data_IF_753839371044
#
_entry.id   IF_753839371044
#
_cell.length_a   1.000
_cell.length_b   1.000
_cell.length_c   1.000
_cell.angle_alpha   90.00
_cell.angle_beta   90.00
_cell.angle_gamma   90.00
#
_symmetry.space_group_name_H-M   'P 1'
#
loop_
_entity.id
_entity.type
_entity.pdbx_description
1 polymer ?
#
# COMPACT_ATOMS: atom_id res chain seq x y z
N UNK A 1 -3.39 -2.44 12.76
CA UNK A 1 -3.80 -3.79 11.85
C UNK A 1 -3.59 -2.81 10.38
N UNK A 2 -2.91 -2.83 9.31
CA UNK A 2 -3.01 -2.86 8.30
C UNK A 2 -3.21 -3.31 7.43
N UNK A 3 -4.14 -2.86 5.78
CA UNK A 3 -4.35 -3.91 5.37
C UNK A 3 -3.43 -2.90 3.93
N UNK A 4 -2.31 -3.85 3.76
CA UNK A 4 -1.53 -3.39 2.15
C UNK A 4 -2.12 -4.86 1.47
N UNK A 5 -1.88 -3.85 0.43
CA UNK A 5 -2.76 -4.80 -1.22
C UNK A 5 -1.31 -4.64 -2.04
N UNK A 6 -0.82 -5.80 -2.53
CA UNK A 6 0.40 -6.10 -3.08
C UNK A 6 0.25 -6.26 -4.80
N UNK A 7 0.89 -5.98 -5.73
CA UNK A 7 0.76 -6.09 -7.26
C UNK A 7 0.26 -7.34 -7.48
N UNK A 8 0.59 -8.52 -7.03
CA UNK A 8 -0.32 -9.45 -7.34
C UNK A 8 -1.73 -9.95 -7.07
N UNK A 9 -2.18 -8.56 -6.54
CA UNK A 9 -3.61 -8.57 -5.76
C UNK A 9 -3.42 -9.74 -4.28
N UNK A 10 -2.82 -10.03 -3.91
CA UNK A 10 -2.79 -9.96 -2.57
C UNK A 10 -3.47 -8.85 -1.54
N UNK A 11 -3.67 -9.41 -0.57
CA UNK A 11 -4.01 -8.57 0.70
C UNK A 11 -3.97 -9.29 2.07
N UNK A 12 -2.11 -8.23 2.94
CA UNK A 12 -1.54 -8.75 3.64
C UNK A 12 -1.88 -8.00 5.04
N UNK A 13 -2.40 -8.70 6.32
CA UNK A 13 -3.17 -7.65 7.13
C UNK A 13 -1.84 -7.83 8.14
N UNK A 14 -1.17 -6.58 8.37
CA UNK A 14 0.29 -6.15 8.88
C UNK A 14 -0.15 -5.03 10.32
N UNK A 15 0.36 -5.73 11.30
CA UNK A 15 0.47 -5.08 12.71
C UNK A 15 1.23 -3.62 12.47
N UNK A 16 0.81 -2.13 13.62
CA UNK A 16 1.58 -1.16 13.30
C UNK A 16 2.80 -1.57 13.37
N UNK A 17 3.46 -1.93 14.31
CA UNK A 17 4.75 -2.35 14.70
C UNK A 17 5.81 -3.06 13.30
N UNK A 18 5.30 -3.88 12.83
CA UNK A 18 6.24 -4.07 11.69
C UNK A 18 5.56 -3.52 10.54
N UNK A 19 5.03 -2.61 10.08
CA UNK A 19 4.39 -2.09 9.04
C UNK A 19 5.20 -1.50 8.12
N UNK A 20 6.36 -1.06 9.05
CA UNK A 20 7.59 0.47 8.55
C UNK A 20 8.28 -0.82 7.67
N UNK A 21 8.75 -1.79 8.67
CA UNK A 21 9.49 -2.83 8.15
C UNK A 21 9.22 -3.84 6.82
N UNK A 22 7.83 -4.17 6.58
CA UNK A 22 7.18 -4.67 6.02
C UNK A 22 6.81 -4.09 4.63
N UNK A 23 6.62 -2.14 4.45
CA UNK A 23 6.54 -1.64 3.71
C UNK A 23 8.23 -1.61 3.05
N UNK A 24 8.89 -1.28 3.60
CA UNK A 24 10.39 -1.31 3.26
C UNK A 24 10.72 -2.78 2.43
N UNK A 25 10.69 -3.73 3.00
CA UNK A 25 10.95 -5.19 2.11
C UNK A 25 10.26 -4.83 1.17
N UNK A 26 9.00 -5.11 0.80
CA UNK A 26 7.91 -5.41 0.17
C UNK A 26 7.69 -3.83 -0.73
N UNK A 27 8.44 -2.83 -1.34
CA UNK A 27 8.18 -1.52 -1.52
C UNK A 27 8.12 -1.87 -3.25
N UNK A 28 8.66 -2.86 -3.50
CA UNK A 28 8.59 -3.10 -4.95
C UNK A 28 7.25 -3.73 -5.63
N UNK A 29 6.71 -4.74 -4.29
CA UNK A 29 5.72 -5.47 -4.43
C UNK A 29 4.15 -5.03 -4.06
N UNK A 30 4.26 -4.30 -3.22
CA UNK A 30 3.37 -3.10 -2.94
C UNK A 30 2.51 -2.36 -4.23
N UNK A 31 1.18 -2.39 -3.82
CA UNK A 31 0.46 -1.94 -4.90
C UNK A 31 0.00 -0.39 -5.21
N UNK A 32 1.31 0.48 -5.85
CA UNK A 32 1.11 1.91 -5.59
C UNK A 32 -0.02 2.16 -5.88
N UNK A 33 -0.91 2.75 -5.12
CA UNK A 33 -2.65 3.51 -5.85
C UNK A 33 -1.69 4.73 -6.25
N UNK A 34 -1.62 5.02 -7.10
CA UNK A 34 -1.93 6.08 -7.89
C UNK A 34 -2.89 6.82 -7.74
N UNK A 35 -3.83 7.30 -6.92
CA UNK A 35 -4.98 8.42 -7.32
C UNK A 35 -4.53 9.24 -7.96
N UNK A 36 -5.19 9.31 -9.20
CA UNK A 36 -4.92 10.82 -9.69
C UNK A 36 -6.29 11.38 -8.89
N UNK A 37 -4.91 12.71 -8.18
CA UNK A 37 -5.50 13.85 -8.03
C UNK A 37 -7.37 14.08 -8.56
N UNK A 38 -7.73 14.04 -8.01
CA UNK A 38 -9.23 14.43 -8.86
C UNK A 38 -9.01 15.90 -9.62
N UNK A 39 -9.01 16.29 -10.66
CA UNK A 39 -9.58 17.30 -11.18
C UNK A 39 -10.12 18.18 -10.08
N UNK A 40 -9.63 19.19 -9.86
CA UNK A 40 -10.64 20.06 -9.09
C UNK A 40 -11.39 20.77 -9.66
N UNK A 41 -12.69 20.64 -9.81
CA UNK A 41 -13.89 21.09 -10.30
C UNK A 41 -13.77 22.50 -10.13
N UNK A 42 -13.05 23.21 -11.13
CA UNK A 42 -12.92 25.14 -11.54
C UNK A 42 -14.41 25.26 -11.90
#
# INVERSE_FOLDING_TARGET
>A
MFTVKLKNGETVQVPLEELEEFLEKNREQIQEQHKPMGKRRT
#
